data_IF_655711356633
#
_entry.id   IF_655711356633
#
_cell.length_a   1.000
_cell.length_b   1.000
_cell.length_c   1.000
_cell.angle_alpha   90.00
_cell.angle_beta   90.00
_cell.angle_gamma   90.00
#
_symmetry.space_group_name_H-M   'P 1'
#
loop_
_entity.id
_entity.type
_entity.pdbx_description
1 polymer ?
#
# COMPACT_ATOMS: atom_id res chain seq x y z
N UNK A 1 -1.95 -15.15 -15.98
CA UNK A 1 -1.60 -14.13 -15.43
C UNK A 1 -1.67 -12.64 -15.95
N UNK A 2 -2.47 -11.75 -14.88
CA UNK A 2 -2.80 -10.66 -15.31
C UNK A 2 -1.72 -9.80 -16.14
N UNK A 3 -1.68 -8.56 -16.51
CA UNK A 3 -1.23 -7.50 -17.03
C UNK A 3 -1.57 -6.34 -15.97
N UNK A 4 -0.41 -5.50 -16.08
CA UNK A 4 -1.18 -4.47 -14.72
C UNK A 4 -2.13 -3.69 -15.84
N UNK A 5 -2.57 -3.38 -16.58
CA UNK A 5 -4.07 -2.99 -17.13
C UNK A 5 -4.87 -3.89 -17.07
N UNK A 6 -4.89 -5.53 -17.28
CA UNK A 6 -6.24 -6.04 -16.44
C UNK A 6 -6.37 -5.76 -15.13
N UNK A 7 -4.99 -5.49 -14.34
CA UNK A 7 -5.20 -5.45 -12.93
C UNK A 7 -6.21 -4.46 -12.74
N UNK A 8 -6.15 -3.46 -13.18
CA UNK A 8 -6.46 -1.83 -13.51
C UNK A 8 -8.21 -2.00 -13.70
N UNK A 9 -9.13 -2.85 -14.37
CA UNK A 9 -9.90 -3.17 -14.80
C UNK A 9 -10.84 -4.39 -13.76
N UNK A 10 -10.37 -5.10 -13.02
CA UNK A 10 -10.72 -6.00 -11.84
C UNK A 10 -11.90 -5.61 -11.29
N UNK A 11 -13.17 -6.36 -11.34
CA UNK A 11 -14.25 -6.46 -10.48
C UNK A 11 -14.31 -7.68 -9.51
N UNK A 12 -13.01 -8.36 -8.86
CA UNK A 12 -13.13 -8.96 -8.05
C UNK A 12 -11.47 -9.52 -7.95
N UNK A 13 -10.96 -9.87 -7.00
CA UNK A 13 -9.83 -9.78 -6.30
C UNK A 13 -9.25 -11.14 -7.25
N UNK A 14 -7.86 -10.96 -7.59
CA UNK A 14 -7.05 -12.20 -8.38
C UNK A 14 -7.13 -13.03 -6.95
N UNK A 15 -7.12 -14.79 -7.92
CA UNK A 15 -6.02 -15.40 -6.78
C UNK A 15 -4.45 -15.45 -6.95
N UNK A 16 -4.10 -15.36 -5.80
CA UNK A 16 -2.16 -15.07 -5.39
C UNK A 16 -1.67 -16.08 -6.40
N UNK A 17 -2.32 -16.79 -7.24
CA UNK A 17 -1.55 -17.73 -8.13
C UNK A 17 -1.50 -17.06 -9.72
N UNK A 18 -2.83 -16.29 -10.09
CA UNK A 18 -2.84 -15.30 -11.16
C UNK A 18 -1.80 -14.05 -11.15
N UNK A 19 -1.25 -13.74 -10.07
CA UNK A 19 -0.57 -13.05 -10.43
C UNK A 19 0.78 -12.96 -9.95
N UNK A 20 2.14 -11.98 -10.51
CA UNK A 20 3.43 -12.10 -9.65
C UNK A 20 3.58 -10.34 -9.26
N UNK A 21 5.12 -10.92 -8.69
CA UNK A 21 5.50 -9.25 -8.13
C UNK A 21 5.89 -8.60 -8.97
N UNK A 22 6.55 -9.24 -9.84
CA UNK A 22 6.74 -8.18 -11.36
C UNK A 22 5.37 -7.22 -12.07
N UNK A 23 4.79 -8.08 -12.23
CA UNK A 23 2.89 -6.85 -12.22
C UNK A 23 2.49 -6.13 -11.82
N UNK A 24 2.49 -6.64 -10.26
CA UNK A 24 2.31 -5.40 -9.18
C UNK A 24 3.01 -4.28 -9.44
N UNK A 25 4.48 -4.50 -9.38
CA UNK A 25 5.27 -3.53 -9.41
C UNK A 25 5.19 -2.29 -10.79
N UNK A 26 5.21 -3.43 -12.20
CA UNK A 26 4.81 -2.29 -13.26
C UNK A 26 3.44 -1.75 -12.98
N UNK A 27 2.14 -2.61 -12.66
CA UNK A 27 0.98 -1.46 -11.89
C UNK A 27 1.08 -0.71 -10.98
N UNK A 28 1.96 -0.50 -10.11
CA UNK A 28 2.84 0.55 -9.37
C UNK A 28 3.24 1.46 -10.39
N UNK A 29 4.15 1.06 -11.14
CA UNK A 29 4.87 2.14 -11.96
C UNK A 29 4.37 3.10 -13.00
N UNK A 30 3.05 2.25 -13.65
CA UNK A 30 1.96 3.11 -14.52
C UNK A 30 0.79 3.66 -13.82
N UNK A 31 0.51 3.09 -12.45
CA UNK A 31 -1.11 3.67 -12.73
C UNK A 31 -0.52 4.65 -10.66
N UNK A 32 0.16 4.23 -10.00
CA UNK A 32 0.95 5.51 -9.02
C UNK A 32 2.16 6.13 -9.09
N UNK A 33 3.14 5.44 -9.39
CA UNK A 33 4.60 6.24 -8.88
C UNK A 33 4.31 7.38 -10.17
N UNK A 34 4.16 7.74 -11.35
CA UNK A 34 4.21 8.74 -12.42
C UNK A 34 3.40 10.13 -11.50
N UNK A 35 2.96 9.71 -10.76
CA UNK A 35 1.77 10.86 -10.36
C UNK A 35 2.10 11.37 -9.07
N UNK A 36 1.59 12.70 -9.08
CA UNK A 36 1.37 13.42 -7.94
C UNK A 36 -0.14 13.92 -8.21
N UNK A 37 -0.60 13.07 -6.63
CA UNK A 37 -2.21 13.51 -6.15
C UNK A 37 -2.19 14.60 -5.13
N UNK A 38 -3.10 15.50 -5.61
CA UNK A 38 -3.37 16.97 -4.65
C UNK A 38 -4.50 17.20 -4.10
N UNK A 39 -4.54 17.53 -2.73
CA UNK A 39 -5.65 16.98 -2.22
C UNK A 39 -5.84 18.01 -1.53
N UNK A 40 -7.72 18.74 -0.89
CA UNK A 40 -7.59 19.24 -0.21
C UNK A 40 -8.80 19.15 0.91
N UNK A 41 -8.68 19.54 2.30
CA UNK A 41 -9.90 19.95 2.96
C UNK A 41 -11.24 20.19 2.12
N UNK A 42 -12.23 19.83 2.76
CA UNK A 42 -13.35 20.19 2.42
C UNK A 42 -13.49 21.62 3.54
N UNK A 43 -13.25 20.96 4.71
CA UNK A 43 -13.74 21.96 5.68
C UNK A 43 -12.70 23.46 5.48
N UNK A 44 -11.94 23.12 4.65
CA UNK A 44 -10.20 24.52 4.37
C UNK A 44 -9.91 24.31 3.30
N UNK A 45 -10.44 24.70 2.27
CA UNK A 45 -10.08 24.59 0.83
C UNK A 45 -9.13 25.41 0.58
N UNK A 46 -8.45 25.91 1.08
CA UNK A 46 -7.16 27.02 1.10
C UNK A 46 -5.47 26.17 1.93
N UNK A 47 -6.03 24.64 2.27
CA UNK A 47 -5.14 23.69 3.01
C UNK A 47 -4.80 22.64 1.99
N UNK A 48 -3.74 22.80 1.11
CA UNK A 48 -3.95 21.47 0.06
C UNK A 48 -2.80 20.50 0.66
N UNK A 49 -2.77 19.52 0.03
CA UNK A 49 -1.22 18.76 0.64
C UNK A 49 -1.54 17.78 -1.24
N UNK A 50 0.41 17.28 -0.73
CA UNK A 50 0.12 16.14 -2.30
C UNK A 50 0.80 14.78 -1.50
N UNK A 51 0.27 13.80 -2.42
CA UNK A 51 0.84 12.31 -2.21
C UNK A 51 1.44 11.73 -3.58
N UNK A 52 2.74 11.62 -2.79
CA UNK A 52 3.32 11.25 -3.97
C UNK A 52 3.65 9.43 -3.66
N UNK A 53 4.20 8.53 -4.97
CA UNK A 53 4.46 7.35 -4.55
C UNK A 53 5.50 7.00 -5.52
N UNK A 54 6.78 7.26 -4.36
CA UNK A 54 8.02 6.41 -4.85
C UNK A 54 8.53 4.86 -5.04
N UNK A 55 9.23 4.85 -5.95
CA UNK A 55 9.86 3.35 -5.99
C UNK A 55 10.11 2.46 -4.97
N UNK A 56 10.48 3.42 -4.31
CA UNK A 56 11.34 2.91 -2.82
C UNK A 56 10.06 1.94 -1.64
N UNK A 57 9.29 2.58 -1.84
CA UNK A 57 7.57 2.97 -1.13
C UNK A 57 7.32 1.20 -1.29
N UNK A 58 7.33 0.71 -2.71
CA UNK A 58 6.70 -0.48 -3.31
C UNK A 58 6.84 -1.60 -2.66
N UNK A 59 7.64 -2.25 -2.30
CA UNK A 59 8.76 -3.15 -1.09
C UNK A 59 7.74 -3.07 0.28
N UNK A 60 7.70 -1.89 1.04
CA UNK A 60 7.14 -1.63 1.85
C UNK A 60 5.75 -1.44 2.03
N UNK A 61 4.93 -1.08 1.12
CA UNK A 61 3.36 -1.18 1.34
C UNK A 61 3.16 -2.52 1.19
N UNK A 62 3.79 -3.09 0.25
CA UNK A 62 3.25 -4.87 0.18
C UNK A 62 3.90 -5.80 1.66
N UNK A 63 4.47 -5.08 2.07
CA UNK A 63 5.23 -6.05 3.27
C UNK A 63 6.63 -7.07 3.20
N UNK A 64 7.10 -6.82 2.12
CA UNK A 64 8.14 -7.85 1.63
C UNK A 64 9.42 -8.03 2.50
N UNK A 65 9.98 -6.97 3.34
CA UNK A 65 10.78 -6.97 4.61
C UNK A 65 9.65 -7.47 5.92
N UNK A 66 8.61 -7.70 6.27
CA UNK A 66 8.17 -8.47 6.82
C UNK A 66 8.17 -9.64 6.48
N UNK A 67 8.03 -10.52 5.23
CA UNK A 67 8.47 -11.82 5.12
C UNK A 67 10.00 -11.73 5.09
N UNK A 68 10.78 -11.68 5.12
CA UNK A 68 12.19 -11.76 5.02
C UNK A 68 12.60 -11.68 6.94
N UNK A 69 12.17 -10.78 7.27
CA UNK A 69 12.55 -10.50 8.82
C UNK A 69 12.80 -12.26 9.40
N UNK A 70 13.98 -12.38 9.42
CA UNK A 70 14.22 -13.41 10.88
C UNK A 70 14.59 -14.63 9.97
N UNK A 71 14.43 -14.44 8.58
CA UNK A 71 14.45 -15.69 7.37
C UNK A 71 15.34 -15.33 6.44
N UNK A 72 16.65 -14.39 6.79
CA UNK A 72 17.37 -14.17 6.18
C UNK A 72 18.39 -13.09 6.92
N UNK A 73 19.83 -13.40 6.92
CA UNK A 73 20.77 -12.59 7.38
C UNK A 73 20.42 -10.83 7.69
N UNK A 74 20.52 -9.95 8.56
CA UNK A 74 20.42 -8.71 8.61
C UNK A 74 20.89 -7.88 7.36
N UNK A 75 21.97 -8.69 7.43
CA UNK A 75 22.66 -7.40 6.07
C UNK A 75 21.85 -7.62 4.66
N UNK A 76 21.34 -8.86 4.46
CA UNK A 76 20.32 -9.71 3.41
C UNK A 76 18.91 -8.70 3.13
N UNK A 77 18.87 -7.91 4.25
CA UNK A 77 17.57 -7.81 4.67
C UNK A 77 17.16 -6.38 3.36
N UNK A 78 18.06 -5.65 3.09
CA UNK A 78 17.90 -4.60 2.09
C UNK A 78 17.35 -5.13 0.36
N UNK A 79 17.74 -6.45 0.28
CA UNK A 79 17.13 -6.78 -1.29
C UNK A 79 15.59 -7.09 -1.06
N UNK A 80 14.81 -6.68 0.21
CA UNK A 80 13.70 -6.84 0.53
C UNK A 80 12.96 -5.53 0.52
N UNK A 81 13.32 -4.30 0.41
CA UNK A 81 12.94 -3.12 1.02
C UNK A 81 13.80 -2.28 -0.25
N UNK A 82 13.21 -0.52 -0.03
CA UNK A 82 13.73 0.49 -0.80
C UNK A 82 13.73 0.03 -2.17
N UNK A 83 14.82 0.75 -2.69
CA UNK A 83 15.29 1.07 -4.24
C UNK A 83 15.70 -0.52 -4.64
N UNK A 84 16.95 -1.16 -3.87
CA UNK A 84 17.38 -2.41 -3.59
C UNK A 84 16.19 -3.46 -4.15
N UNK A 85 15.24 -3.78 -3.15
CA UNK A 85 13.98 -4.68 -3.35
C UNK A 85 13.45 -4.46 -4.77
N UNK A 86 13.59 -3.03 -4.96
CA UNK A 86 12.39 -2.52 -6.38
C UNK A 86 12.93 -3.44 -7.38
N UNK A 87 14.79 -2.89 -7.82
CA UNK A 87 15.46 -3.37 -8.87
C UNK A 87 15.54 -5.04 -8.31
N UNK A 88 15.82 -5.46 -7.57
CA UNK A 88 15.37 -7.52 -7.38
C UNK A 88 14.35 -7.92 -7.75
N UNK A 89 13.35 -7.07 -8.14
CA UNK A 89 12.09 -7.72 -8.93
C UNK A 89 12.32 -7.68 -10.43
N UNK A 90 12.90 -7.28 -10.94
CA UNK A 90 13.43 -6.63 -12.63
C UNK A 90 14.28 -7.43 -12.52
N UNK A 91 15.36 -8.06 -11.66
CA UNK A 91 16.35 -8.79 -11.71
C UNK A 91 17.67 -7.72 -12.19
N UNK A 92 17.51 -6.90 -11.98
CA UNK A 92 18.40 -5.78 -12.20
C UNK A 92 19.70 -5.43 -11.54
N UNK A 93 19.73 -6.14 -10.52
CA UNK A 93 21.08 -6.20 -9.77
C UNK A 93 22.22 -7.45 -10.06
N UNK A 94 23.30 -7.34 -9.67
CA UNK A 94 24.51 -8.02 -9.93
C UNK A 94 24.47 -9.16 -9.52
N UNK A 95 24.15 -10.02 -8.68
CA UNK A 95 23.99 -10.79 -7.91
C UNK A 95 23.15 -12.07 -8.45
N UNK A 96 22.16 -11.03 -9.74
CA UNK A 96 21.08 -11.95 -10.58
C UNK A 96 19.76 -12.71 -9.64
N UNK A 97 19.89 -11.76 -8.50
CA UNK A 97 18.97 -12.50 -7.08
C UNK A 97 17.73 -11.90 -8.00
N UNK A 98 16.39 -12.80 -8.27
CA UNK A 98 15.08 -12.49 -8.41
C UNK A 98 14.15 -12.18 -7.68
N UNK A 99 13.35 -11.61 -7.19
CA UNK A 99 12.53 -11.10 -5.58
C UNK A 99 11.27 -11.25 -6.39
N UNK A 100 10.33 -13.18 -6.22
CA UNK A 100 9.08 -13.22 -6.58
C UNK A 100 8.21 -13.65 -5.27
N UNK A 101 7.00 -14.21 -5.98
CA UNK A 101 5.90 -14.59 -5.05
C UNK A 101 6.47 -16.24 -4.67
N UNK A 102 6.83 -16.64 -5.60
CA UNK A 102 7.26 -18.22 -5.06
C UNK A 102 8.60 -18.20 -4.03
N UNK A 103 9.62 -17.24 -4.50
CA UNK A 103 10.23 -17.30 -3.25
C UNK A 103 10.79 -16.61 -2.29
N UNK A 104 9.27 -15.55 -2.14
CA UNK A 104 8.59 -15.21 -0.77
C UNK A 104 8.03 -16.55 0.36
N UNK A 105 7.09 -17.17 -0.59
CA UNK A 105 6.48 -18.33 0.21
C UNK A 105 6.82 -19.42 0.71
N UNK A 106 8.62 -19.63 0.43
CA UNK A 106 9.37 -20.52 0.13
C UNK A 106 10.27 -20.02 1.43
N UNK A 107 10.93 -18.29 1.62
CA UNK A 107 11.11 -17.95 2.46
C UNK A 107 10.76 -17.84 3.74
N UNK A 108 9.57 -18.00 3.73
CA UNK A 108 8.56 -17.38 5.18
C UNK A 108 6.84 -17.78 4.71
N UNK A 109 6.71 -18.85 5.03
CA UNK A 109 5.24 -19.40 4.59
C UNK A 109 3.87 -18.74 5.33
N UNK A 110 4.44 -18.54 6.82
CA UNK A 110 3.83 -17.89 7.82
C UNK A 110 3.52 -16.22 7.52
N UNK A 111 4.68 -16.40 7.32
CA UNK A 111 4.90 -14.01 7.39
C UNK A 111 4.16 -14.31 6.13
N UNK A 112 4.20 -14.81 5.42
CA UNK A 112 3.36 -14.54 3.12
C UNK A 112 2.01 -14.42 4.09
N UNK A 113 1.78 -15.69 4.24
CA UNK A 113 0.04 -15.86 4.02
C UNK A 113 -0.45 -14.56 5.53
N UNK A 114 0.47 -14.07 6.47
CA UNK A 114 -0.29 -12.86 7.10
C UNK A 114 -0.46 -11.83 6.20
N UNK A 115 0.14 -11.43 5.23
CA UNK A 115 0.10 -10.71 4.49
C UNK A 115 -0.18 -10.04 3.11
N UNK A 116 -0.66 -11.51 2.87
CA UNK A 116 -0.99 -12.12 1.46
C UNK A 116 -2.48 -11.16 0.40
N UNK A 117 -3.38 -10.65 2.03
CA UNK A 117 -4.09 -10.27 1.61
C UNK A 117 -3.47 -8.62 0.48
N UNK A 118 -2.34 -8.34 1.14
CA UNK A 118 -1.86 -6.92 0.60
C UNK A 118 -1.44 -7.22 -1.16
N UNK A 119 -1.50 -8.44 -1.49
CA UNK A 119 -0.83 -8.89 -2.96
C UNK A 119 -1.93 -8.44 -3.78
N UNK A 120 -3.26 -9.23 -3.47
CA UNK A 120 -4.41 -9.63 -3.72
C UNK A 120 -5.28 -8.29 -4.17
N UNK A 121 -5.02 -7.49 -3.30
CA UNK A 121 -6.19 -6.39 -2.95
C UNK A 121 -5.30 -5.08 -3.39
N UNK A 122 -3.90 -5.01 -3.88
CA UNK A 122 -3.22 -4.30 -4.31
C UNK A 122 -3.69 -3.33 -5.68
N UNK A 123 -4.44 -4.27 -6.34
CA UNK A 123 -4.92 -3.58 -7.36
C UNK A 123 -6.22 -2.56 -7.39
N UNK A 124 -6.77 -2.27 -5.87
CA UNK A 124 -7.59 -1.42 -5.39
C UNK A 124 -6.84 0.07 -5.42
N UNK A 125 -5.38 0.35 -4.95
CA UNK A 125 -5.25 1.50 -4.48
C UNK A 125 -4.98 2.04 -5.53
N UNK A 126 -5.24 2.43 -7.00
CA UNK A 126 -5.71 3.60 -7.54
C UNK A 126 -6.82 3.77 -7.31
N UNK A 127 -8.16 3.07 -7.16
CA UNK A 127 -9.36 3.94 -6.94
C UNK A 127 -9.43 4.56 -5.45
N UNK A 128 -8.75 3.89 -4.52
CA UNK A 128 -9.11 4.22 -3.00
C UNK A 128 -8.28 5.79 -3.47
N UNK A 129 -6.95 6.22 -3.87
CA UNK A 129 -6.47 7.80 -3.54
C UNK A 129 -7.30 8.09 -4.11
N UNK A 130 -8.30 7.81 -5.60
CA UNK A 130 -9.08 8.95 -6.34
C UNK A 130 -10.37 9.04 -5.60
N UNK A 131 -10.50 8.69 -4.96
CA UNK A 131 -12.07 9.04 -4.22
C UNK A 131 -11.73 8.41 -2.99
N UNK A 132 -10.72 8.51 -1.68
CA UNK A 132 -10.58 8.26 -0.50
C UNK A 132 -11.95 8.84 0.68
N UNK A 133 -12.43 7.60 1.53
CA UNK A 133 -13.12 7.80 2.96
C UNK A 133 -12.05 8.14 3.52
N UNK A 134 -11.59 9.00 4.48
CA UNK A 134 -10.57 9.81 5.39
C UNK A 134 -10.65 10.08 6.57
N UNK A 135 -9.75 9.88 7.70
CA UNK A 135 -9.51 10.25 8.91
C UNK A 135 -7.93 10.43 8.96
N UNK A 136 -8.51 11.36 10.27
CA UNK A 136 -6.81 11.98 10.95
C UNK A 136 -6.53 10.69 11.79
N UNK A 137 -5.67 9.94 11.85
CA UNK A 137 -5.57 8.30 12.46
C UNK A 137 -4.23 8.61 13.38
N UNK A 138 -5.17 8.29 14.81
CA UNK A 138 -4.18 8.15 16.03
C UNK A 138 -4.23 7.22 16.61
N UNK A 139 -2.85 6.27 17.17
CA UNK A 139 -2.82 5.43 17.45
C UNK A 139 -3.29 4.85 19.09
N UNK A 140 -3.04 6.06 19.71
CA UNK A 140 -4.14 5.96 21.07
C UNK A 140 -5.66 5.53 20.34
N UNK A 141 -6.38 5.87 19.75
CA UNK A 141 -8.05 5.31 19.35
C UNK A 141 -8.01 4.05 19.12
N UNK A 142 -6.50 3.09 18.68
CA UNK A 142 -7.05 1.93 18.50
C UNK A 142 -6.99 1.08 19.74
N UNK A 143 -7.95 -0.32 20.11
CA UNK A 143 -7.35 -0.93 20.74
C UNK A 143 -7.54 -2.30 20.41
N UNK A 144 -6.25 -3.44 19.92
CA UNK A 144 -5.38 -3.37 21.13
C UNK A 144 -4.57 -2.16 20.01
N UNK A 145 -3.61 -1.44 20.79
CA UNK A 145 -2.74 -0.61 20.31
C UNK A 145 -1.81 -1.11 19.62
N UNK A 146 -1.60 -0.09 17.98
CA UNK A 146 -0.55 -0.73 16.75
C UNK A 146 0.45 0.01 16.63
N UNK A 147 1.14 -0.22 15.52
CA UNK A 147 2.20 0.08 15.41
C UNK A 147 2.24 1.43 14.24
N UNK A 148 1.29 1.30 13.95
CA UNK A 148 0.87 2.10 12.45
C UNK A 148 1.14 3.29 12.91
N UNK A 149 2.41 4.34 11.62
CA UNK A 149 2.83 5.16 11.90
C UNK A 149 2.29 5.85 10.39
N UNK A 150 1.15 6.70 10.66
CA UNK A 150 0.67 7.54 9.54
C UNK A 150 -0.31 8.67 10.26
N UNK A 151 -0.67 9.84 9.76
CA UNK A 151 -1.13 11.06 9.71
C UNK A 151 -2.59 11.02 9.37
N UNK A 152 -2.53 10.55 8.40
CA UNK A 152 -3.69 10.33 7.62
C UNK A 152 -4.25 9.25 7.39
N UNK A 153 -5.65 8.57 7.47
CA UNK A 153 -5.37 7.21 6.73
C UNK A 153 -6.97 7.41 5.69
N UNK A 154 -6.26 6.31 4.29
CA UNK A 154 -7.41 6.71 3.81
C UNK A 154 -8.03 5.38 3.86
N UNK A 155 -9.65 4.86 3.42
CA UNK A 155 -9.78 3.88 3.60
C UNK A 155 -11.16 3.50 2.63
N UNK A 156 -11.70 2.45 2.04
CA UNK A 156 -12.50 2.04 1.02
C UNK A 156 -12.63 0.60 1.31
N UNK A 157 -14.05 -0.02 1.47
CA UNK A 157 -14.99 -0.52 0.90
C UNK A 157 -14.77 -1.50 0.03
N UNK A 158 -13.90 -3.24 -0.31
CA UNK A 158 -13.90 -3.85 -1.94
C UNK A 158 -15.41 -4.31 -1.71
N UNK A 159 -15.72 -3.89 -3.11
CA UNK A 159 -17.28 -4.11 -3.24
C UNK A 159 -17.74 -5.39 -3.09
N UNK A 160 -16.94 -6.61 -3.64
CA UNK A 160 -17.51 -8.05 -3.57
C UNK A 160 -16.68 -8.79 -2.23
N UNK A 161 -16.64 -8.08 -1.00
CA UNK A 161 -15.87 -9.08 0.10
C UNK A 161 -16.12 -8.04 1.63
N UNK A 162 -16.13 -8.63 2.35
CA UNK A 162 -16.15 -8.23 3.69
C UNK A 162 -14.74 -7.71 4.42
N UNK A 163 -14.08 -6.40 3.16
CA UNK A 163 -12.78 -6.02 3.87
C UNK A 163 -12.97 -4.68 3.49
N UNK A 164 -12.18 -4.14 4.24
CA UNK A 164 -11.79 -2.64 4.40
C UNK A 164 -9.95 -2.70 3.26
N UNK A 165 -10.18 -1.76 2.57
CA UNK A 165 -8.86 -1.46 2.39
C UNK A 165 -8.20 0.37 3.15
N UNK A 166 -7.11 -0.26 3.59
CA UNK A 166 -6.24 1.05 4.21
C UNK A 166 -5.56 1.38 3.73
N UNK A 167 -4.79 2.78 3.55
CA UNK A 167 -3.59 3.43 3.07
C UNK A 167 -3.34 4.23 4.29
N UNK A 168 -2.39 4.50 4.77
CA UNK A 168 -1.61 5.13 5.51
C UNK A 168 -0.61 5.84 5.20
N UNK A 169 -0.62 7.70 5.06
CA UNK A 169 0.43 8.58 4.34
C UNK A 169 0.53 9.00 5.60
N UNK A 170 1.62 9.63 5.82
CA UNK A 170 2.46 10.28 6.68
C UNK A 170 3.43 12.02 5.62
N UNK A 171 3.11 13.01 6.74
CA UNK A 171 3.87 14.06 6.01
C UNK A 171 5.51 13.54 6.02
N UNK A 172 6.07 13.70 4.87
CA UNK A 172 7.37 13.80 5.20
C UNK A 172 7.83 15.22 5.41
N UNK A 173 8.53 15.45 6.70
CA UNK A 173 9.07 16.81 6.74
C UNK A 173 10.57 17.38 6.39
N UNK A 174 10.84 16.64 5.44
CA UNK A 174 12.50 16.78 4.79
C UNK A 174 11.43 17.34 3.42
N UNK A 175 10.92 16.60 3.06
CA UNK A 175 10.42 16.59 1.31
C UNK A 175 8.92 17.59 1.35
N UNK A 176 8.22 18.09 2.26
CA UNK A 176 7.08 18.43 2.59
C UNK A 176 5.50 18.26 2.33
N UNK A 177 5.62 16.91 1.48
CA UNK A 177 4.59 15.83 1.07
C UNK A 177 4.63 14.77 1.56
N UNK A 178 3.05 14.14 1.07
CA UNK A 178 2.95 13.13 1.89
C UNK A 178 3.35 11.86 1.22
N UNK A 179 3.75 11.08 2.01
CA UNK A 179 4.19 9.58 1.55
C UNK A 179 3.52 8.30 1.46
N UNK A 180 2.97 7.39 1.05
CA UNK A 180 2.17 6.36 1.79
C UNK A 180 3.46 5.38 2.35
N UNK A 181 2.67 5.48 4.21
CA UNK A 181 3.76 4.55 4.63
C UNK A 181 3.24 3.00 5.66
N UNK A 182 1.96 2.79 5.13
CA UNK A 182 1.17 1.56 5.47
C UNK A 182 0.01 1.05 4.43
N UNK A 183 -0.09 0.04 3.91
CA UNK A 183 -0.75 -0.47 3.43
C UNK A 183 -1.50 -1.72 3.82
N UNK A 184 -2.64 -2.38 4.48
CA UNK A 184 -3.39 -3.26 4.58
C UNK A 184 -4.93 -3.22 4.66
N UNK A 185 -5.41 -4.48 4.90
CA UNK A 185 -6.28 -5.34 4.52
C UNK A 185 -6.92 -5.62 5.79
N UNK A 186 -8.40 -5.26 6.46
CA UNK A 186 -8.77 -5.95 7.81
C UNK A 186 -10.54 -6.06 7.13
N UNK A 187 -10.13 -7.35 7.43
CA UNK A 187 -11.73 -8.30 6.83
C UNK A 187 -12.67 -7.83 8.63
N UNK A 188 -14.01 -7.41 7.44
CA UNK A 188 -14.93 -6.90 9.23
C UNK A 188 -16.21 -7.81 8.25
N UNK A 189 -16.31 -8.56 10.07
CA UNK A 189 -17.83 -9.42 10.17
C UNK A 189 -18.87 -8.69 10.10
N UNK A 190 -19.87 -8.87 9.71
CA UNK A 190 -21.35 -8.20 10.22
C UNK A 190 -21.64 -7.52 11.92
N UNK A 191 -20.87 -8.04 12.52
CA UNK A 191 -20.85 -7.94 13.89
C UNK A 191 -19.57 -7.02 15.03
N UNK A 192 -18.60 -6.53 13.83
CA UNK A 192 -17.13 -6.22 14.30
C UNK A 192 -16.87 -4.84 13.77
N UNK A 193 -16.95 -3.88 14.09
CA UNK A 193 -16.48 -2.31 13.28
C UNK A 193 -15.09 -2.63 12.89
N UNK A 194 -14.70 -1.55 12.27
CA UNK A 194 -13.25 -1.78 11.81
C UNK A 194 -12.75 -0.89 12.89
N UNK A 195 -11.75 -1.67 14.02
CA UNK A 195 -11.05 -1.06 14.92
C UNK A 195 -9.93 -0.16 14.69
N UNK A 196 -9.71 0.31 13.33
CA UNK A 196 -8.46 1.65 13.05
C UNK A 196 -9.43 3.00 12.49
N UNK A 197 -10.69 2.69 12.40
CA UNK A 197 -11.91 3.46 11.84
C UNK A 197 -13.09 4.18 13.12
N UNK A 198 -12.88 3.17 13.46
CA UNK A 198 -14.04 3.59 14.49
C UNK A 198 -14.03 4.60 15.67
N UNK A 199 -13.28 4.75 15.90
CA UNK A 199 -12.22 6.16 17.24
C UNK A 199 -12.00 7.23 16.55
N UNK A 200 -11.62 7.41 15.36
CA UNK A 200 -10.81 8.44 14.17
C UNK A 200 -12.13 9.28 14.00
N UNK A 201 -10.84 10.61 14.15
CA UNK A 201 -11.57 12.02 13.64
C UNK A 201 -11.77 11.77 12.29
N UNK A 202 -13.07 11.84 11.75
CA UNK A 202 -13.62 11.76 10.06
C UNK A 202 -13.37 13.24 9.66
N UNK A 203 -12.30 13.03 8.18
CA UNK A 203 -12.03 14.35 7.68
C UNK A 203 -12.85 13.84 6.54
N UNK A 204 -13.36 15.36 5.13
CA UNK A 204 -13.31 15.07 3.98
C UNK A 204 -12.77 15.80 3.29
N UNK A 205 -12.42 15.06 2.58
CA UNK A 205 -11.18 15.38 1.52
C UNK A 205 -11.60 15.51 -0.25
N UNK A 206 -11.08 16.60 -0.78
CA UNK A 206 -11.46 16.11 -2.47
C UNK A 206 -10.14 16.36 -3.48
N UNK A 207 -9.87 15.08 -4.26
CA UNK A 207 -9.06 15.28 -5.02
C UNK A 207 -8.76 16.53 -5.92
N UNK A 208 -8.12 17.16 -5.81
CA UNK A 208 -8.19 18.35 -6.70
C UNK A 208 -7.39 17.88 -8.27
N UNK A 209 -6.55 17.27 -8.27
CA UNK A 209 -5.66 17.40 -8.98
C UNK A 209 -4.87 15.97 -9.39
N UNK A 210 -4.64 15.00 -10.78
CA UNK A 210 -3.50 14.18 -10.74
C UNK A 210 -2.42 14.32 -11.86
N UNK A 211 -1.38 15.26 -11.37
CA UNK A 211 -0.38 15.57 -12.43
C UNK A 211 0.85 14.88 -12.40
N UNK A 212 1.09 14.68 -13.63
CA UNK A 212 2.56 13.55 -14.16
C UNK A 212 3.28 14.26 -13.59
N UNK A 213 4.63 13.47 -13.37
CA UNK A 213 5.77 13.94 -12.57
C UNK A 213 6.70 13.68 -13.85
N UNK A 214 7.20 15.57 -14.06
CA UNK A 214 8.27 15.46 -15.35
C UNK A 214 9.59 14.92 -15.25
#
# INVERSE_FOLDING_TARGET
MYTAEELLNLQMKPRINDITLKVLADYYAFFLNPFIYKYTLKSNPTKSFELWFDKENFCHLLGLETIAKNSVPYKKIHNYKGIDGWNNIYGENDDGFVLDIPHLKTLNKKNFKSIKAKFVYFYLLPTLIRDPLSVIFKNENVSPPTRIDCDIMFYSKAKNDNAIIHLGIKQDNQLGYYVPKTFFIEKVSSKQDDIYLSKQEEIEITVLDRTIML
#
